data_IF_357597421216
#
_entry.id   IF_357597421216
#
_cell.length_a   1.000
_cell.length_b   1.000
_cell.length_c   1.000
_cell.angle_alpha   90.00
_cell.angle_beta   90.00
_cell.angle_gamma   90.00
#
_symmetry.space_group_name_H-M   'P 1'
#
loop_
_entity.id
_entity.type
_entity.pdbx_description
1 polymer ?
#
# COMPACT_ATOMS: atom_id res chain seq x y z
N UNK A 1 11.81 25.14 -61.19
CA UNK A 1 12.87 24.69 -60.31
C UNK A 1 12.26 25.66 -58.58
N UNK A 2 12.64 26.74 -58.64
CA UNK A 2 11.79 27.30 -57.39
C UNK A 2 10.75 26.83 -56.83
N UNK A 3 9.91 26.27 -57.33
CA UNK A 3 8.41 26.01 -56.67
C UNK A 3 8.97 24.20 -55.64
N UNK A 4 9.79 23.37 -56.53
CA UNK A 4 9.56 22.18 -55.93
C UNK A 4 10.46 21.96 -55.00
N UNK A 5 11.72 22.74 -54.55
CA UNK A 5 11.95 22.99 -53.45
C UNK A 5 11.30 23.92 -52.21
N UNK A 6 10.42 24.89 -52.07
CA UNK A 6 9.23 25.08 -51.58
C UNK A 6 8.73 23.45 -51.18
N UNK A 7 7.83 23.22 -51.27
CA UNK A 7 7.22 21.93 -50.74
C UNK A 7 8.08 20.99 -50.22
N UNK A 8 9.09 20.53 -50.53
CA UNK A 8 10.23 19.86 -50.08
C UNK A 8 10.53 20.39 -48.71
N UNK A 9 10.73 21.92 -48.34
CA UNK A 9 11.02 22.49 -46.85
C UNK A 9 9.33 22.46 -46.24
N UNK A 10 8.68 22.50 -46.66
CA UNK A 10 7.02 22.32 -46.17
C UNK A 10 7.27 20.72 -44.92
N UNK A 11 7.54 20.09 -45.97
CA UNK A 11 7.57 18.36 -45.69
C UNK A 11 8.26 18.28 -44.62
N UNK A 12 9.63 18.74 -44.75
CA UNK A 12 10.67 18.56 -43.35
C UNK A 12 10.51 19.21 -42.32
N UNK A 13 9.60 20.38 -42.44
CA UNK A 13 8.92 21.01 -40.68
C UNK A 13 7.81 20.53 -40.34
N UNK A 14 7.15 19.86 -41.20
CA UNK A 14 5.74 18.83 -40.98
C UNK A 14 6.93 17.68 -40.21
N UNK A 15 7.47 17.48 -40.83
CA UNK A 15 8.21 15.80 -40.61
C UNK A 15 8.97 16.11 -38.67
N UNK A 16 9.07 17.35 -38.37
CA UNK A 16 9.89 17.59 -37.63
C UNK A 16 8.35 18.14 -35.98
N UNK A 17 7.45 17.96 -36.69
CA UNK A 17 6.37 18.23 -35.83
C UNK A 17 5.52 16.83 -35.34
N UNK A 18 5.82 15.33 -35.37
CA UNK A 18 5.57 14.36 -35.38
C UNK A 18 5.96 14.03 -34.11
N UNK A 19 6.20 13.60 -33.52
CA UNK A 19 6.17 12.99 -31.85
C UNK A 19 7.13 13.71 -30.95
N UNK A 20 6.69 14.99 -30.29
CA UNK A 20 7.42 15.22 -29.40
C UNK A 20 7.01 13.86 -28.07
N UNK A 21 7.20 12.85 -27.81
CA UNK A 21 6.93 11.58 -27.05
C UNK A 21 6.36 12.51 -25.47
N UNK A 22 4.85 12.69 -24.73
CA UNK A 22 4.68 12.79 -23.62
C UNK A 22 5.20 11.64 -22.99
N UNK A 23 6.14 12.26 -21.63
CA UNK A 23 7.13 11.39 -20.35
C UNK A 23 6.51 11.67 -19.21
N UNK A 24 6.08 10.51 -18.19
CA UNK A 24 5.67 11.19 -17.16
C UNK A 24 6.41 10.33 -16.11
N UNK A 25 6.19 10.59 -14.99
CA UNK A 25 5.88 9.19 -13.63
C UNK A 25 5.02 9.18 -12.87
N UNK A 26 4.85 7.92 -12.92
CA UNK A 26 3.38 7.93 -12.63
C UNK A 26 3.98 6.98 -10.86
N UNK A 27 3.06 6.52 -10.19
CA UNK A 27 3.12 5.41 -8.76
C UNK A 27 2.12 4.70 -8.17
N UNK A 28 2.57 3.43 -7.60
CA UNK A 28 2.07 2.92 -7.16
C UNK A 28 2.30 2.22 -5.58
N UNK A 29 1.71 1.97 -4.41
CA UNK A 29 2.05 1.73 -3.62
C UNK A 29 1.26 0.17 -2.78
N UNK A 30 2.11 -0.43 -2.90
CA UNK A 30 1.09 -2.32 -2.90
C UNK A 30 1.30 -2.46 -1.41
N UNK A 31 0.40 -2.20 -0.33
CA UNK A 31 0.46 -2.58 0.71
C UNK A 31 0.37 -4.12 1.33
N UNK A 32 1.24 -4.75 2.35
CA UNK A 32 1.57 -6.00 3.08
C UNK A 32 0.95 -6.50 3.91
N UNK A 33 -0.46 -5.52 4.48
CA UNK A 33 -1.49 -5.73 5.35
C UNK A 33 -2.41 -7.10 5.21
N UNK A 34 -1.82 -8.06 5.16
CA UNK A 34 -2.65 -8.90 4.83
C UNK A 34 -1.42 -9.88 5.68
N UNK A 35 -2.62 -11.56 6.17
CA UNK A 35 -2.42 -12.14 6.90
C UNK A 35 -3.05 -13.36 6.35
N UNK A 36 -2.09 -14.39 6.20
CA UNK A 36 -2.60 -16.08 5.13
C UNK A 36 -2.55 -17.15 6.25
N UNK A 37 -3.30 -17.73 6.82
CA UNK A 37 -3.70 -18.97 7.24
C UNK A 37 -3.59 -20.23 6.55
N UNK A 38 -3.55 -21.44 6.81
CA UNK A 38 -3.13 -22.80 6.67
C UNK A 38 -3.59 -23.43 7.53
N UNK A 39 -4.39 -24.43 7.31
CA UNK A 39 -4.76 -25.20 8.77
C UNK A 39 -5.82 -25.95 8.29
N UNK A 40 -6.50 -26.68 9.18
CA UNK A 40 -8.00 -27.50 8.76
C UNK A 40 -9.01 -27.20 10.31
N UNK A 41 -10.15 -27.33 9.64
CA UNK A 41 -11.54 -27.60 10.49
C UNK A 41 -11.49 -29.20 10.64
N UNK A 42 -11.17 -29.08 12.31
CA UNK A 42 -11.70 -30.91 12.79
C UNK A 42 -10.59 -31.63 12.40
N UNK A 43 -9.55 -31.12 11.98
CA UNK A 43 -8.66 -32.27 11.29
C UNK A 43 -8.77 -33.02 10.36
N UNK A 44 -9.87 -32.35 9.28
CA UNK A 44 -10.58 -33.51 8.76
C UNK A 44 -10.43 -32.55 7.17
N UNK A 45 -10.53 -31.59 7.31
CA UNK A 45 -10.79 -29.90 5.83
C UNK A 45 -9.90 -29.28 5.93
N UNK A 46 -8.91 -29.38 5.37
CA UNK A 46 -8.23 -28.61 4.60
C UNK A 46 -8.91 -27.22 4.34
N UNK A 47 -8.24 -26.25 5.00
CA UNK A 47 -8.44 -24.70 4.36
C UNK A 47 -7.38 -23.92 3.99
N UNK A 48 -7.29 -22.89 3.19
CA UNK A 48 -6.53 -21.51 3.58
C UNK A 48 -7.26 -20.39 3.28
N UNK A 49 -7.08 -19.30 5.09
CA UNK A 49 -7.86 -18.27 5.03
C UNK A 49 -6.89 -17.41 4.94
N UNK A 50 -7.13 -15.85 4.42
CA UNK A 50 -6.80 -14.87 3.65
C UNK A 50 -7.11 -13.73 4.15
N UNK A 51 -7.00 -12.86 5.60
CA UNK A 51 -7.37 -11.96 5.79
C UNK A 51 -6.68 -10.03 5.93
N UNK A 52 -7.53 -9.06 5.56
CA UNK A 52 -6.79 -8.09 5.26
C UNK A 52 -7.12 -6.91 7.16
N UNK A 53 -6.32 -6.63 7.43
CA UNK A 53 -6.99 -5.37 8.25
C UNK A 53 -6.83 -4.16 7.98
N UNK A 54 -8.42 -3.40 7.93
CA UNK A 54 -8.85 -2.18 7.97
C UNK A 54 -8.76 -1.10 8.94
N UNK A 55 -8.64 -0.09 8.29
CA UNK A 55 -8.21 1.04 9.00
C UNK A 55 -9.60 1.35 9.86
N UNK A 56 -10.56 0.72 9.02
CA UNK A 56 -12.45 0.87 9.70
C UNK A 56 -12.05 0.66 11.32
N UNK A 57 -12.75 1.19 11.77
CA UNK A 57 -13.58 0.77 13.30
C UNK A 57 -14.98 0.14 12.99
N UNK A 58 -15.31 -0.46 13.51
CA UNK A 58 -16.43 -1.29 13.41
C UNK A 58 -17.58 -0.60 13.76
N UNK A 59 -17.40 0.38 14.93
CA UNK A 59 -18.46 1.16 15.40
C UNK A 59 -17.83 2.81 15.08
N UNK A 60 -18.86 3.79 14.58
CA UNK A 60 -18.50 5.13 14.68
C UNK A 60 -17.90 5.81 15.74
N UNK A 61 -17.88 5.28 16.55
CA UNK A 61 -16.74 5.43 17.82
C UNK A 61 -15.48 5.01 17.91
N UNK A 62 -14.38 5.75 16.64
CA UNK A 62 -13.46 5.76 16.91
C UNK A 62 -12.50 5.85 17.99
N UNK A 63 -12.24 4.59 19.35
CA UNK A 63 -11.47 5.18 20.56
C UNK A 63 -10.09 4.22 19.88
N UNK A 64 -9.05 4.18 20.45
CA UNK A 64 -8.21 3.42 20.60
C UNK A 64 -7.95 2.30 20.93
N UNK A 65 -9.77 1.80 21.44
CA UNK A 65 -10.06 0.64 22.20
C UNK A 65 -11.09 -0.16 21.13
N UNK A 66 -11.48 0.76 20.11
CA UNK A 66 -12.24 -0.14 19.17
C UNK A 66 -11.95 -0.98 17.91
N UNK A 67 -12.61 -2.34 18.42
CA UNK A 67 -12.11 -3.30 17.26
C UNK A 67 -12.09 -2.49 15.71
N UNK A 68 -11.16 -3.43 15.29
CA UNK A 68 -11.11 -2.88 13.59
C UNK A 68 -11.61 -4.15 12.70
N UNK A 69 -12.24 -3.29 11.64
CA UNK A 69 -12.89 -4.24 10.82
C UNK A 69 -11.87 -5.22 9.75
N UNK A 70 -11.98 -6.19 9.83
CA UNK A 70 -11.04 -7.58 8.71
C UNK A 70 -12.13 -7.93 8.31
N UNK A 71 -11.37 -8.16 6.76
CA UNK A 71 -11.91 -8.55 5.59
C UNK A 71 -11.14 -9.38 4.93
N UNK A 72 -11.69 -10.56 4.27
CA UNK A 72 -11.18 -11.71 3.33
C UNK A 72 -11.81 -12.91 3.03
N UNK A 73 -11.07 -13.74 2.81
CA UNK A 73 -12.10 -15.11 2.28
C UNK A 73 -11.02 -16.30 2.93
N UNK A 74 -11.59 -17.60 3.27
CA UNK A 74 -11.07 -18.65 2.94
C UNK A 74 -11.72 -19.55 2.00
N UNK A 75 -11.04 -20.61 2.04
CA UNK A 75 -11.42 -22.05 1.20
C UNK A 75 -10.58 -22.84 1.69
N UNK A 76 -11.39 -23.93 1.37
CA UNK A 76 -11.83 -25.58 1.31
C UNK A 76 -10.78 -25.88 0.30
N UNK A 77 -9.02 -25.89 0.72
CA UNK A 77 -8.06 -26.93 -0.52
C UNK A 77 -8.51 -27.50 -1.55
N UNK A 78 -9.77 -28.50 -1.19
CA UNK A 78 -10.05 -29.96 -2.62
C UNK A 78 -11.06 -28.99 -3.24
N UNK A 79 -11.99 -27.81 -2.76
CA UNK A 79 -13.19 -27.46 -3.45
C UNK A 79 -12.51 -25.94 -4.54
N UNK A 80 -11.54 -25.29 -4.11
CA UNK A 80 -10.68 -23.80 -4.18
C UNK A 80 -12.04 -23.05 -4.67
N UNK A 81 -13.07 -22.96 -3.77
CA UNK A 81 -14.14 -21.70 -4.62
C UNK A 81 -13.75 -20.78 -2.81
N UNK A 82 -13.36 -19.44 -2.98
CA UNK A 82 -13.19 -18.68 -1.82
C UNK A 82 -14.51 -18.47 -1.81
N UNK A 83 -14.94 -18.42 -0.15
CA UNK A 83 -16.03 -18.10 0.79
C UNK A 83 -15.79 -16.55 1.55
N UNK A 84 -16.36 -15.78 1.12
CA UNK A 84 -16.10 -14.32 1.98
C UNK A 84 -16.23 -14.62 3.45
N UNK A 85 -15.07 -13.53 3.86
CA UNK A 85 -15.25 -13.27 5.79
C UNK A 85 -15.31 -11.89 5.57
N UNK A 86 -16.38 -11.54 6.56
CA UNK A 86 -16.22 -10.15 7.45
C UNK A 86 -16.02 -10.00 8.92
N UNK A 87 -15.48 -9.35 9.52
CA UNK A 87 -15.47 -9.88 11.09
C UNK A 87 -14.65 -7.97 11.84
N UNK A 88 -14.14 -9.07 12.87
CA UNK A 88 -13.23 -7.62 13.63
C UNK A 88 -12.09 -8.58 14.31
N UNK A 89 -10.95 -7.38 14.74
CA UNK A 89 -10.00 -7.65 15.55
C UNK A 89 -9.80 -6.60 16.40
N UNK A 90 -9.50 -7.47 17.60
CA UNK A 90 -8.64 -6.58 19.20
C UNK A 90 -7.79 -6.65 19.36
N UNK A 91 -6.99 -5.73 19.84
CA UNK A 91 -5.59 -6.06 20.50
C UNK A 91 -5.60 -6.05 21.60
N UNK A 92 -6.80 -5.68 22.62
CA UNK A 92 -6.68 -4.53 23.74
C UNK A 92 -6.97 -5.78 24.64
N UNK A 93 -6.42 -5.86 25.95
CA UNK A 93 -6.64 -6.39 26.98
C UNK A 93 -8.20 -6.74 27.62
N UNK A 94 -8.66 -6.38 27.02
CA UNK A 94 -10.32 -6.08 27.62
C UNK A 94 -11.36 -6.81 26.37
N UNK A 95 -10.66 -7.08 25.40
CA UNK A 95 -11.28 -8.44 24.54
C UNK A 95 -11.71 -9.59 24.44
N UNK A 96 -12.77 -10.06 25.24
CA UNK A 96 -12.56 -11.91 24.99
C UNK A 96 -11.93 -12.58 24.17
N UNK A 97 -11.83 -11.80 22.87
CA UNK A 97 -12.06 -12.43 21.43
C UNK A 97 -10.52 -11.55 20.79
N UNK A 98 -9.64 -11.98 20.41
CA UNK A 98 -8.77 -11.45 19.33
C UNK A 98 -9.26 -11.53 17.96
N UNK A 99 -10.17 -12.35 17.47
CA UNK A 99 -10.59 -11.89 16.00
C UNK A 99 -12.52 -12.78 16.35
N UNK A 100 -12.74 -12.22 15.46
CA UNK A 100 -14.24 -13.05 15.52
C UNK A 100 -14.43 -12.69 13.33
N UNK A 101 -14.75 -13.47 13.15
CA UNK A 101 -14.74 -13.66 11.89
C UNK A 101 -16.43 -14.49 11.32
N UNK A 102 -17.57 -13.96 10.27
CA UNK A 102 -17.91 -14.54 9.94
C UNK A 102 -18.68 -14.41 8.68
N UNK A 103 -19.10 -15.68 8.03
CA UNK A 103 -19.15 -16.10 6.20
C UNK A 103 -20.99 -15.49 6.53
N UNK A 104 -20.71 -14.08 5.44
CA UNK A 104 -22.62 -13.63 6.00
C UNK A 104 -23.45 -14.56 5.20
N UNK A 105 -24.77 -14.33 5.57
CA UNK A 105 -25.84 -15.02 4.48
C UNK A 105 -25.64 -14.81 3.21
N UNK A 106 -25.85 -13.05 2.92
CA UNK A 106 -25.64 -12.11 1.95
C UNK A 106 -24.44 -11.41 2.16
N UNK A 107 -23.35 -11.77 0.97
CA UNK A 107 -21.77 -11.17 1.18
C UNK A 107 -21.82 -10.05 0.97
N UNK A 108 -23.03 -9.15 0.11
CA UNK A 108 -23.73 -7.82 0.00
C UNK A 108 -23.87 -7.09 0.85
N UNK A 109 -25.01 -7.43 1.30
CA UNK A 109 -26.34 -6.57 2.20
C UNK A 109 -25.71 -7.43 3.78
N UNK A 110 -24.73 -7.03 4.87
CA UNK A 110 -24.98 -7.02 5.77
C UNK A 110 -24.79 -6.23 6.49
N UNK A 111 -24.75 -5.67 7.86
CA UNK A 111 -24.50 -5.04 8.68
C UNK A 111 -24.10 -5.52 10.13
N UNK A 112 -22.41 -4.36 10.69
CA UNK A 112 -21.83 -4.81 11.83
C UNK A 112 -23.11 -4.16 13.22
N UNK A 113 -23.14 -4.76 13.71
CA UNK A 113 -23.53 -4.41 15.49
C UNK A 113 -22.75 -3.66 15.91
N UNK A 114 -23.15 -2.71 17.10
CA UNK A 114 -22.34 -1.86 17.88
C UNK A 114 -21.50 -3.28 18.64
N UNK A 115 -21.65 -4.38 18.84
CA UNK A 115 -20.56 -5.41 19.02
C UNK A 115 -19.46 -6.05 17.93
N UNK A 116 -19.29 -5.64 17.04
CA UNK A 116 -18.47 -5.84 15.67
C UNK A 116 -18.90 -7.22 15.38
N UNK A 117 -20.26 -7.89 15.93
CA UNK A 117 -20.93 -8.91 15.33
C UNK A 117 -21.63 -8.99 14.49
N UNK A 118 -22.02 -9.55 13.33
CA UNK A 118 -23.02 -9.45 12.09
C UNK A 118 -24.45 -10.55 12.48
N UNK A 119 -25.86 -10.55 12.52
CA UNK A 119 -26.63 -11.45 13.59
C UNK A 119 -26.97 -12.25 12.16
N UNK A 120 -26.20 -12.11 10.96
CA UNK A 120 -27.26 -13.34 9.78
C UNK A 120 -25.26 -13.94 9.13
N UNK A 121 -25.26 -15.31 9.94
CA UNK A 121 -24.18 -15.78 8.86
C UNK A 121 -24.41 -16.93 9.19
N UNK A 122 -24.07 -17.64 7.97
CA UNK A 122 -23.47 -19.13 7.71
C UNK A 122 -22.94 -19.74 8.80
N UNK A 123 -21.37 -19.22 9.11
CA UNK A 123 -20.37 -19.59 9.53
C UNK A 123 -19.67 -18.70 10.05
N UNK A 124 -18.73 -18.62 11.65
CA UNK A 124 -17.77 -18.19 12.30
C UNK A 124 -16.65 -19.06 12.87
N UNK A 125 -15.97 -18.20 12.55
CA UNK A 125 -14.63 -18.30 13.37
C UNK A 125 -14.24 -17.45 14.49
N UNK A 126 -13.96 -17.58 16.03
CA UNK A 126 -13.61 -17.45 16.50
C UNK A 126 -12.24 -17.28 17.09
N UNK A 127 -11.31 -16.70 16.80
CA UNK A 127 -10.19 -16.42 17.96
C UNK A 127 -9.82 -16.46 19.14
N UNK A 128 -9.60 -17.01 20.33
CA UNK A 128 -9.76 -16.79 21.74
C UNK A 128 -8.71 -15.58 21.94
N UNK A 129 -8.42 -14.78 22.85
CA UNK A 129 -7.23 -14.06 23.15
C UNK A 129 -6.22 -15.22 23.57
N UNK A 130 -4.52 -14.81 22.95
CA UNK A 130 -3.51 -15.36 23.35
C UNK A 130 -3.55 -16.77 22.86
N UNK A 131 -4.36 -17.39 21.98
CA UNK A 131 -4.28 -18.50 20.90
C UNK A 131 -4.32 -17.97 19.50
N UNK A 132 -3.56 -19.02 18.92
CA UNK A 132 -3.44 -19.17 17.60
C UNK A 132 -4.27 -19.82 16.89
N UNK A 133 -5.09 -20.52 17.44
CA UNK A 133 -6.28 -21.17 16.84
C UNK A 133 -7.55 -20.57 16.83
N UNK A 134 -8.38 -20.75 15.74
CA UNK A 134 -9.31 -20.69 15.55
C UNK A 134 -10.34 -21.46 16.35
N UNK A 135 -11.53 -21.11 16.67
CA UNK A 135 -12.56 -22.57 17.01
C UNK A 135 -14.01 -22.27 15.92
N UNK A 136 -14.44 -22.94 14.99
CA UNK A 136 -14.78 -22.71 13.89
C UNK A 136 -16.79 -23.34 14.41
N UNK A 137 -17.73 -22.79 13.94
CA UNK A 137 -18.93 -23.42 14.17
C UNK A 137 -20.01 -22.61 12.55
N UNK A 138 -21.11 -23.43 12.47
CA UNK A 138 -22.41 -22.57 11.94
C UNK A 138 -23.29 -22.17 12.54
N UNK A 139 -23.86 -21.17 12.12
CA UNK A 139 -25.28 -20.53 13.03
C UNK A 139 -25.79 -21.25 14.48
N UNK A 140 -26.14 -22.38 13.90
CA UNK A 140 -26.86 -22.84 15.04
C UNK A 140 -25.88 -24.59 15.05
N UNK A 141 -24.74 -24.81 14.53
CA UNK A 141 -23.92 -26.20 14.74
C UNK A 141 -22.85 -26.24 15.94
N UNK A 142 -22.14 -27.63 15.89
CA UNK A 142 -21.68 -27.89 16.83
C UNK A 142 -20.14 -26.46 16.06
N UNK A 143 -19.42 -26.73 17.77
CA UNK A 143 -18.15 -25.64 17.40
C UNK A 143 -16.95 -26.97 17.34
N UNK A 144 -15.99 -26.80 16.33
CA UNK A 144 -14.68 -27.79 15.84
C UNK A 144 -13.73 -26.63 15.90
N UNK A 145 -12.61 -27.42 16.70
CA UNK A 145 -11.09 -26.66 16.20
C UNK A 145 -10.52 -26.49 15.25
N UNK A 146 -10.06 -25.22 14.83
CA UNK A 146 -9.65 -25.19 13.53
C UNK A 146 -7.88 -24.75 14.08
N UNK A 147 -7.09 -25.49 13.64
CA UNK A 147 -5.55 -25.59 13.97
C UNK A 147 -4.73 -25.11 12.73
N UNK A 148 -4.57 -23.80 12.95
CA UNK A 148 -3.74 -22.88 12.17
C UNK A 148 -2.16 -22.31 11.88
N UNK A 149 -1.58 -22.39 10.59
CA UNK A 149 -0.45 -22.04 10.61
C UNK A 149 -0.11 -21.01 10.19
N UNK A 150 0.55 -20.30 10.26
CA UNK A 150 0.83 -19.14 9.73
C UNK A 150 2.02 -19.22 8.39
N UNK A 151 1.11 -18.63 7.45
CA UNK A 151 1.97 -18.93 6.02
C UNK A 151 2.55 -17.72 5.69
N UNK A 152 1.89 -16.13 5.63
CA UNK A 152 2.51 -14.87 5.77
C UNK A 152 1.86 -14.14 6.89
N UNK A 153 2.86 -13.66 7.26
CA UNK A 153 2.31 -12.74 8.39
C UNK A 153 2.12 -11.41 8.20
N UNK A 154 1.03 -10.82 8.93
CA UNK A 154 0.86 -9.71 8.67
C UNK A 154 2.26 -8.50 8.88
N UNK A 155 2.49 -7.79 7.70
CA UNK A 155 3.29 -6.53 7.93
C UNK A 155 3.13 -5.18 7.81
N UNK A 156 3.75 -4.54 8.39
CA UNK A 156 3.31 -2.87 7.86
C UNK A 156 3.87 -2.44 6.66
N UNK A 157 4.67 -3.04 6.19
CA UNK A 157 5.72 -3.13 4.93
C UNK A 157 4.93 -2.66 3.92
N UNK A 158 5.37 -1.67 2.73
CA UNK A 158 5.14 -1.57 1.54
C UNK A 158 5.92 -1.62 0.20
N UNK A 159 5.84 -1.59 -0.82
CA UNK A 159 6.32 -1.96 -1.99
C UNK A 159 5.85 -0.56 -3.07
N UNK A 160 6.65 0.35 -2.85
CA UNK A 160 6.09 1.27 -3.47
C UNK A 160 7.08 1.31 -4.97
N UNK A 161 6.54 1.61 -6.09
CA UNK A 161 7.21 1.44 -7.36
C UNK A 161 6.59 2.33 -8.58
N UNK A 162 7.67 3.35 -8.86
CA UNK A 162 7.70 4.40 -9.82
C UNK A 162 7.75 3.85 -11.35
N UNK A 163 6.89 4.18 -11.96
CA UNK A 163 6.79 3.58 -13.27
C UNK A 163 6.80 5.14 -14.49
N UNK A 164 8.52 4.67 -15.29
CA UNK A 164 8.47 5.61 -16.16
C UNK A 164 7.50 5.37 -17.64
N UNK A 165 7.18 6.49 -17.66
CA UNK A 165 5.82 6.03 -19.11
C UNK A 165 6.44 6.94 -20.29
N UNK A 166 6.34 6.62 -21.70
CA UNK A 166 5.93 7.19 -22.30
C UNK A 166 5.11 7.47 -23.46
N UNK A 167 4.30 8.19 -23.51
CA UNK A 167 2.75 8.08 -24.41
C UNK A 167 1.65 7.12 -23.74
N UNK A 168 1.87 6.92 -21.87
CA UNK A 168 1.15 6.29 -21.29
C UNK A 168 1.36 4.72 -21.71
N UNK A 169 2.97 4.64 -22.03
CA UNK A 169 3.16 2.97 -22.15
C UNK A 169 4.45 2.94 -20.84
N UNK A 170 4.37 1.98 -19.77
CA UNK A 170 5.40 2.00 -19.02
C UNK A 170 6.72 1.15 -19.76
N UNK A 171 7.49 2.00 -19.96
CA UNK A 171 8.81 1.55 -20.18
C UNK A 171 10.06 0.68 -19.20
N UNK A 172 9.69 1.31 -18.10
CA UNK A 172 10.62 0.82 -16.75
C UNK A 172 9.89 1.32 -15.28
N UNK A 173 10.05 0.37 -14.44
CA UNK A 173 9.51 0.47 -13.36
C UNK A 173 10.71 0.34 -12.23
N UNK A 174 10.94 1.23 -11.38
CA UNK A 174 11.43 1.38 -10.34
C UNK A 174 11.38 1.19 -8.86
N UNK A 175 11.82 0.49 -8.30
CA UNK A 175 11.48 -0.33 -6.73
C UNK A 175 12.20 1.28 -5.72
N UNK A 176 11.41 2.26 -5.45
CA UNK A 176 12.02 3.07 -5.05
C UNK A 176 11.68 2.67 -3.50
N UNK A 177 10.96 1.93 -2.63
CA UNK A 177 11.45 1.02 -1.94
C UNK A 177 12.81 0.32 -1.45
N UNK A 178 12.95 -0.58 -2.61
CA UNK A 178 14.56 -0.92 -2.42
C UNK A 178 15.86 0.28 -2.54
N UNK A 179 14.75 1.14 -3.78
CA UNK A 179 16.06 1.93 -3.84
C UNK A 179 16.61 2.97 -2.66
N UNK A 180 15.44 3.48 -1.81
CA UNK A 180 15.42 4.39 -0.85
C UNK A 180 15.52 3.58 0.73
N UNK A 181 15.46 2.27 0.70
CA UNK A 181 16.24 1.60 1.62
C UNK A 181 14.76 1.83 2.29
N UNK A 182 13.27 2.14 2.27
CA UNK A 182 12.72 2.59 3.10
C UNK A 182 11.52 1.52 2.87
N UNK A 183 11.02 0.15 3.98
CA UNK A 183 9.85 -0.34 3.95
C UNK A 183 8.61 -0.12 4.10
N UNK A 184 8.71 1.12 4.49
CA UNK A 184 7.21 1.97 4.96
C UNK A 184 6.63 2.69 4.32
N UNK A 185 6.98 3.16 2.88
CA UNK A 185 6.00 4.42 1.90
C UNK A 185 4.76 4.10 2.18
N UNK A 186 4.55 5.13 2.24
CA UNK A 186 2.31 5.13 2.41
C UNK A 186 2.37 6.17 1.64
N UNK A 187 2.86 7.22 0.74
CA UNK A 187 2.76 8.06 0.01
C UNK A 187 3.79 8.77 -0.90
N UNK A 188 3.38 8.56 -1.91
CA UNK A 188 4.21 9.06 -2.95
C UNK A 188 4.01 10.43 -4.01
N UNK A 189 4.64 11.76 -4.04
CA UNK A 189 4.23 12.98 -4.96
C UNK A 189 4.97 13.30 -5.36
N UNK A 190 4.98 13.03 -7.03
CA UNK A 190 5.96 13.76 -8.29
C UNK A 190 5.58 15.28 -7.86
N UNK A 191 6.77 16.08 -8.02
CA UNK A 191 6.85 17.42 -7.59
C UNK A 191 7.53 18.05 -9.13
N UNK A 192 8.03 17.94 -9.65
CA UNK A 192 8.45 18.22 -10.59
C UNK A 192 9.15 17.12 -11.68
N UNK A 193 9.59 17.72 -12.71
CA UNK A 193 10.21 16.57 -13.68
C UNK A 193 10.83 17.77 -15.32
N UNK A 194 11.89 17.07 -15.72
CA UNK A 194 12.42 17.63 -16.49
C UNK A 194 13.42 16.89 -17.43
N UNK A 195 13.61 17.16 -19.05
CA UNK A 195 14.57 16.29 -19.44
C UNK A 195 15.66 17.38 -19.91
N UNK A 196 17.01 17.40 -19.22
CA UNK A 196 17.63 18.37 -19.31
C UNK A 196 19.40 17.74 -19.51
N UNK A 197 20.31 18.07 -20.53
CA UNK A 197 21.16 17.37 -21.09
C UNK A 197 21.61 15.73 -20.93
N UNK A 198 20.10 15.44 -21.95
CA UNK A 198 20.36 13.73 -22.14
C UNK A 198 19.68 12.96 -20.90
N UNK A 199 19.34 13.76 -20.19
CA UNK A 199 18.82 13.34 -19.01
C UNK A 199 17.35 13.58 -18.41
N UNK A 200 16.39 12.61 -17.97
CA UNK A 200 15.59 12.86 -17.14
C UNK A 200 15.69 12.55 -15.47
N UNK A 201 15.35 14.21 -14.87
CA UNK A 201 15.55 14.95 -13.74
C UNK A 201 13.96 14.79 -13.59
N UNK A 202 13.99 14.28 -11.77
CA UNK A 202 12.60 13.68 -11.56
C UNK A 202 12.69 14.20 -9.82
N UNK A 203 12.08 14.75 -9.59
CA UNK A 203 11.73 15.29 -8.19
C UNK A 203 10.40 15.26 -7.39
N UNK A 204 10.70 14.09 -6.16
CA UNK A 204 9.77 13.35 -5.79
C UNK A 204 9.86 13.55 -4.06
N UNK A 205 8.43 13.80 -3.72
CA UNK A 205 8.43 13.74 -2.08
C UNK A 205 7.81 12.37 -1.78
N UNK A 206 8.11 11.97 -0.50
CA UNK A 206 7.36 10.46 -0.41
C UNK A 206 7.51 10.40 1.46
N UNK A 207 6.52 9.89 1.84
CA UNK A 207 6.37 10.05 3.27
C UNK A 207 5.66 8.76 3.82
N UNK A 208 6.11 8.23 5.26
CA UNK A 208 5.46 7.31 5.85
C UNK A 208 5.20 7.74 7.47
N UNK A 209 4.25 7.10 8.21
CA UNK A 209 4.36 8.02 9.57
C UNK A 209 5.14 7.18 10.54
N UNK A 210 6.02 7.68 11.07
CA UNK A 210 6.84 7.88 12.28
C UNK A 210 7.27 6.27 13.14
N UNK A 211 5.43 5.99 13.19
CA UNK A 211 5.28 4.54 13.96
C UNK A 211 4.68 4.19 12.80
N UNK A 212 4.76 2.99 12.21
CA UNK A 212 3.86 2.28 11.54
C UNK A 212 2.84 1.73 12.28
N UNK A 213 1.78 1.42 12.37
CA UNK A 213 0.66 0.63 13.28
C UNK A 213 0.24 1.31 14.53
N UNK A 214 0.95 1.85 14.74
CA UNK A 214 0.87 3.10 16.27
C UNK A 214 -0.35 3.79 16.07
N UNK A 215 -1.25 3.80 15.28
CA UNK A 215 -2.84 4.63 14.59
C UNK A 215 -2.79 5.63 15.54
N UNK A 216 -1.47 6.52 15.49
CA UNK A 216 -2.18 7.83 16.30
C UNK A 216 -1.23 7.91 17.93
N UNK A 217 -1.04 6.79 18.22
CA UNK A 217 -0.69 6.23 20.01
C UNK A 217 0.66 6.83 19.91
N UNK A 218 1.13 7.46 21.07
CA UNK A 218 2.45 8.07 21.70
C UNK A 218 2.80 9.34 21.19
N UNK A 219 3.76 10.06 21.52
CA UNK A 219 3.89 11.23 21.23
C UNK A 219 4.30 12.00 19.80
N UNK A 220 4.96 10.42 18.79
CA UNK A 220 5.04 10.60 17.48
C UNK A 220 4.27 9.17 16.64
N UNK A 221 2.73 8.94 17.23
CA UNK A 221 2.19 8.34 16.57
C UNK A 221 1.13 8.54 15.59
N UNK A 222 0.83 9.58 15.39
CA UNK A 222 0.62 10.49 14.55
C UNK A 222 1.37 11.39 13.61
N UNK A 223 2.74 10.86 14.10
CA UNK A 223 4.00 11.47 13.29
C UNK A 223 4.13 11.36 11.79
N UNK A 224 5.01 12.27 10.96
CA UNK A 224 5.30 11.42 9.64
C UNK A 224 7.06 11.34 9.83
N UNK A 225 7.37 11.01 8.56
CA UNK A 225 8.74 10.98 7.98
C UNK A 225 8.45 11.33 6.96
N UNK A 226 9.07 12.60 6.34
CA UNK A 226 8.86 13.29 4.70
C UNK A 226 10.41 13.38 4.29
N UNK A 227 10.56 12.39 3.05
CA UNK A 227 11.67 12.59 2.08
C UNK A 227 11.63 13.54 1.07
N UNK A 228 12.35 14.52 1.07
CA UNK A 228 12.71 14.26 -0.55
C UNK A 228 13.66 14.32 -1.32
N UNK A 229 13.59 13.72 -2.84
CA UNK A 229 14.12 12.68 -3.44
C UNK A 229 14.56 12.84 -4.75
N UNK A 230 15.64 13.04 -5.78
CA UNK A 230 15.94 13.86 -6.56
C UNK A 230 16.42 12.70 -7.46
N UNK A 231 15.62 12.47 -8.51
CA UNK A 231 15.88 10.45 -9.33
C UNK A 231 16.48 10.90 -11.09
N UNK A 232 17.55 10.78 -10.89
CA UNK A 232 18.53 11.40 -12.83
C UNK A 232 18.28 9.40 -13.18
N UNK A 233 17.76 9.57 -14.20
CA UNK A 233 17.91 8.47 -15.22
C UNK A 233 18.19 9.12 -16.63
N UNK A 234 19.13 8.30 -17.44
CA UNK A 234 19.48 8.47 -18.51
C UNK A 234 18.72 8.03 -19.94
N UNK A 235 19.14 8.32 -21.13
CA UNK A 235 18.80 7.80 -22.07
C UNK A 235 18.43 6.53 -22.46
N UNK A 236 18.48 5.45 -21.78
CA UNK A 236 18.91 4.11 -21.86
C UNK A 236 17.77 3.74 -20.70
N UNK A 237 17.18 4.77 -19.97
CA UNK A 237 16.21 4.13 -18.93
C UNK A 237 16.62 3.75 -17.73
N UNK A 238 18.05 3.94 -17.21
CA UNK A 238 18.79 3.53 -16.34
C UNK A 238 18.68 4.37 -15.21
N UNK A 239 18.90 4.46 -14.42
CA UNK A 239 18.94 4.86 -12.80
C UNK A 239 20.17 5.38 -12.95
N UNK A 240 20.78 6.62 -13.04
CA UNK A 240 22.20 6.90 -12.84
C UNK A 240 22.40 7.72 -11.72
N UNK A 241 21.45 8.65 -10.60
CA UNK A 241 21.35 8.86 -9.52
C UNK A 241 20.42 8.62 -8.46
N UNK A 242 20.21 8.63 -7.30
CA UNK A 242 19.23 8.81 -6.48
C UNK A 242 19.45 9.30 -4.95
N UNK A 243 19.33 10.92 -5.06
CA UNK A 243 19.54 11.50 -3.68
C UNK A 243 18.31 11.89 -2.85
N UNK A 244 18.42 11.69 -1.63
CA UNK A 244 17.31 12.02 -0.52
C UNK A 244 17.92 12.79 0.39
N UNK A 245 16.75 13.56 1.22
CA UNK A 245 16.80 14.09 2.48
C UNK A 245 15.68 13.87 3.14
N UNK A 246 15.59 13.53 3.93
CA UNK A 246 14.27 13.34 5.64
C UNK A 246 14.49 15.07 6.28
N UNK A 247 13.44 15.76 5.79
CA UNK A 247 13.04 16.72 5.95
C UNK A 247 11.77 17.32 6.73
N UNK A 248 11.36 16.16 7.10
CA UNK A 248 10.35 16.34 8.62
C UNK A 248 10.35 15.30 9.08
N UNK A 249 10.61 15.11 10.22
CA UNK A 249 10.87 13.95 11.38
C UNK A 249 10.27 14.13 12.68
N UNK A 250 9.39 12.94 13.23
CA UNK A 250 8.70 13.14 14.63
C UNK A 250 9.94 12.19 15.18
N UNK A 251 10.40 11.35 14.80
CA UNK A 251 11.86 10.64 15.35
C UNK A 251 12.80 11.53 16.10
N UNK A 252 13.22 11.63 15.10
CA UNK A 252 14.39 12.67 14.94
C UNK A 252 14.14 14.07 15.48
N UNK A 253 13.03 14.53 15.53
CA UNK A 253 12.73 16.06 16.05
C UNK A 253 13.10 16.92 14.79
N UNK A 254 13.05 16.83 13.73
CA UNK A 254 13.17 17.50 12.48
C UNK A 254 12.05 17.83 12.29
N UNK A 255 11.75 19.45 12.69
CA UNK A 255 10.69 20.07 12.51
C UNK A 255 10.92 21.43 11.04
N UNK A 256 10.20 20.81 10.24
CA UNK A 256 10.06 20.90 8.93
C UNK A 256 11.13 22.08 8.04
N UNK A 257 12.15 21.56 7.62
CA UNK A 257 13.08 22.28 6.43
C UNK A 257 12.28 22.69 5.45
N UNK A 258 12.86 23.88 4.66
CA UNK A 258 12.15 24.58 3.47
C UNK A 258 12.49 23.78 2.86
N UNK A 259 11.52 22.64 2.19
CA UNK A 259 11.58 21.48 0.68
C UNK A 259 12.88 22.03 0.16
N UNK A 260 14.27 21.04 0.04
CA UNK A 260 15.23 21.81 -0.29
C UNK A 260 15.33 21.39 -1.78
N UNK A 261 14.51 22.33 -2.95
CA UNK A 261 14.16 22.37 -4.13
C UNK A 261 14.30 23.35 -4.93
N UNK A 262 14.77 23.79 -6.52
CA UNK A 262 13.89 24.61 -7.23
C UNK A 262 13.03 23.82 -8.21
N UNK A 263 11.54 24.03 -7.72
CA UNK A 263 10.40 23.18 -8.92
C UNK A 263 10.77 23.66 -10.33
N UNK A 264 10.92 24.83 -10.62
CA UNK A 264 11.34 25.21 -11.96
C UNK A 264 12.40 24.57 -12.53
N UNK A 265 13.14 24.19 -11.39
CA UNK A 265 14.90 23.42 -12.04
C UNK A 265 14.93 22.19 -11.51
N UNK A 266 14.29 21.49 -11.75
CA UNK A 266 14.39 20.17 -10.71
C UNK A 266 16.01 19.32 -11.68
N UNK A 267 16.45 19.72 -12.37
CA UNK A 267 17.80 19.18 -12.68
C UNK A 267 18.83 19.86 -12.18
N UNK A 268 18.99 20.65 -11.35
CA UNK A 268 19.77 21.58 -9.40
C UNK A 268 19.53 20.24 -8.99
N UNK A 269 18.62 19.51 -8.43
CA UNK A 269 18.27 18.36 -7.59
C UNK A 269 18.37 18.87 -6.84
N UNK A 270 19.16 18.55 -5.19
CA UNK A 270 18.52 18.51 -3.98
C UNK A 270 19.59 19.64 -3.13
N UNK A 271 18.81 21.02 -3.15
CA UNK A 271 19.83 22.01 -2.59
C UNK A 271 20.03 21.54 -1.16
N UNK A 272 21.44 21.46 -0.76
CA UNK A 272 21.79 20.95 0.88
C UNK A 272 22.96 22.49 0.80
N UNK A 273 22.19 22.79 2.24
CA UNK A 273 22.67 24.27 2.46
C UNK A 273 24.13 23.23 3.65
N UNK A 274 25.73 23.66 2.61
CA UNK A 274 26.86 24.00 3.31
C UNK A 274 26.86 24.45 4.38
#
# INVERSE_FOLDING_TARGET
>A
MRQVITIFLIIFISAHSFAQGKWSIDHEIIFDRYIVYEGAIDEKYPIIMRLEESSEACTNMASKWTPRLVYGWYMYKKIGKKIPLVGSVCYTDQCESSKELFVPSDPINYSFTDKCQINEFKEQFIQQKGDQDFLWKQKDGDTYPVKMNIKHEFSWKTTAILKFQINDLTISEINLTQLSKNDYIERIKTISQKRASGKFHILIQYSHQSNPGSYGHGSCGAGLEEYAAHLTINESFEIESFDKLLYRSCINNIFEIKAPYDVEKPELGLITKE
#
